data_IF_655025711545
#
_entry.id   IF_655025711545
#
_cell.length_a   1.000
_cell.length_b   1.000
_cell.length_c   1.000
_cell.angle_alpha   90.00
_cell.angle_beta   90.00
_cell.angle_gamma   90.00
#
_symmetry.space_group_name_H-M   'P 1'
#
loop_
_entity.id
_entity.type
_entity.pdbx_description
1 polymer ?
#
# COMPACT_ATOMS: atom_id res chain seq x y z
N UNK A 1 10.30 -19.40 -9.20
CA UNK A 1 9.00 -19.80 -9.74
C UNK A 1 9.09 -21.58 -9.96
N UNK A 2 8.11 -22.14 -9.95
CA UNK A 2 8.11 -23.66 -9.77
C UNK A 2 7.14 -23.81 -10.54
N UNK A 3 7.06 -24.58 -11.03
CA UNK A 3 5.96 -25.65 -12.15
C UNK A 3 6.45 -27.57 -11.88
N UNK A 4 5.00 -27.77 -12.15
CA UNK A 4 5.02 -29.67 -11.89
C UNK A 4 4.09 -30.07 -12.97
N UNK A 5 4.63 -30.63 -14.08
CA UNK A 5 4.28 -30.86 -15.17
C UNK A 5 3.71 -29.66 -16.28
N UNK A 6 4.53 -28.64 -16.05
CA UNK A 6 4.44 -27.18 -16.82
C UNK A 6 5.60 -27.09 -17.38
N UNK A 7 6.04 -26.70 -18.40
CA UNK A 7 7.40 -26.19 -18.82
C UNK A 7 7.77 -24.96 -18.92
N UNK A 8 6.61 -23.79 -18.51
CA UNK A 8 7.23 -22.26 -18.56
C UNK A 8 6.00 -21.82 -17.16
N UNK A 9 6.51 -21.99 -16.43
CA UNK A 9 5.95 -21.80 -15.54
C UNK A 9 5.61 -20.00 -14.93
N UNK A 10 5.19 -19.60 -15.95
CA UNK A 10 5.10 -18.00 -15.76
C UNK A 10 3.52 -17.53 -14.96
N UNK A 11 3.40 -17.35 -14.00
CA UNK A 11 2.30 -16.77 -12.85
C UNK A 11 1.55 -15.72 -13.67
N UNK A 12 0.14 -15.73 -13.54
CA UNK A 12 -0.92 -14.97 -14.38
C UNK A 12 -0.66 -13.39 -13.52
N UNK A 13 -1.20 -12.44 -14.33
CA UNK A 13 -1.17 -10.46 -13.53
C UNK A 13 -1.39 -10.69 -12.10
N UNK A 14 -2.33 -11.73 -11.72
CA UNK A 14 -3.06 -11.55 -10.50
C UNK A 14 -2.40 -12.06 -9.16
N UNK A 15 -1.00 -12.88 -9.86
CA UNK A 15 0.18 -13.54 -8.62
C UNK A 15 1.42 -12.62 -9.41
N UNK A 16 2.14 -12.95 -8.56
CA UNK A 16 3.62 -11.71 -8.54
C UNK A 16 4.40 -12.78 -9.50
N UNK A 17 5.37 -12.31 -9.92
CA UNK A 17 6.39 -12.85 -10.86
C UNK A 17 7.84 -12.59 -10.61
N UNK A 18 8.53 -13.40 -9.97
CA UNK A 18 10.03 -12.94 -10.06
C UNK A 18 10.75 -13.95 -9.84
N UNK A 19 12.37 -13.87 -9.64
CA UNK A 19 13.59 -15.26 -9.33
C UNK A 19 13.83 -14.91 -7.96
N UNK A 20 15.12 -15.89 -7.73
CA UNK A 20 15.97 -15.75 -6.52
C UNK A 20 17.87 -15.58 -7.32
N UNK A 21 18.24 -14.98 -6.48
CA UNK A 21 19.47 -14.47 -7.43
C UNK A 21 20.15 -13.17 -8.54
N UNK A 22 20.41 -13.95 -9.38
CA UNK A 22 20.49 -12.93 -10.35
C UNK A 22 19.02 -12.82 -11.13
N UNK A 23 18.48 -13.47 -11.13
CA UNK A 23 17.07 -13.74 -11.81
C UNK A 23 16.20 -12.62 -11.48
N UNK A 24 16.57 -11.72 -10.38
CA UNK A 24 15.50 -10.60 -9.86
C UNK A 24 16.74 -9.46 -9.29
N UNK A 25 15.93 -7.95 -9.54
CA UNK A 25 17.15 -7.25 -8.62
C UNK A 25 15.93 -6.59 -7.70
N UNK A 26 16.10 -6.09 -6.69
CA UNK A 26 15.73 -5.22 -5.19
C UNK A 26 14.63 -6.63 -4.45
N UNK A 27 13.51 -6.09 -4.05
CA UNK A 27 12.49 -6.81 -2.98
C UNK A 27 11.68 -7.20 -3.77
N UNK A 28 10.74 -6.53 -4.41
CA UNK A 28 9.97 -6.26 -5.06
C UNK A 28 9.21 -7.39 -6.51
N UNK A 29 8.18 -7.80 -6.42
CA UNK A 29 8.22 -9.25 -7.66
C UNK A 29 6.92 -8.02 -8.46
N UNK A 30 7.26 -8.67 -10.13
CA UNK A 30 6.59 -7.70 -10.85
C UNK A 30 4.75 -8.42 -11.06
N UNK A 31 4.30 -7.34 -10.94
CA UNK A 31 2.81 -7.54 -10.66
C UNK A 31 1.98 -8.59 -9.54
N UNK A 32 0.78 -8.76 -9.67
CA UNK A 32 0.08 -8.66 -8.00
C UNK A 32 0.14 -7.79 -7.43
N UNK A 33 0.14 -7.98 -5.85
CA UNK A 33 0.32 -7.18 -4.95
C UNK A 33 1.17 -6.90 -4.69
N UNK A 34 2.45 -6.99 -5.37
CA UNK A 34 3.76 -6.61 -5.10
C UNK A 34 4.20 -5.30 -5.73
N UNK A 35 3.40 -5.66 -7.18
CA UNK A 35 3.57 -4.38 -8.18
C UNK A 35 2.39 -3.26 -7.71
N UNK A 36 1.58 -3.47 -7.08
CA UNK A 36 1.00 -2.27 -5.99
C UNK A 36 1.73 -1.63 -4.75
N UNK A 37 2.69 -2.56 -3.76
CA UNK A 37 3.34 -2.15 -3.18
C UNK A 37 4.72 -1.46 -3.61
N UNK A 38 5.07 -1.65 -4.68
CA UNK A 38 6.40 -0.95 -5.33
C UNK A 38 5.75 0.65 -5.76
N UNK A 39 4.65 0.78 -6.09
CA UNK A 39 4.66 2.03 -6.56
C UNK A 39 3.36 2.60 -5.42
N UNK A 40 3.24 2.09 -4.41
CA UNK A 40 2.64 3.03 -3.03
C UNK A 40 3.36 2.61 -1.80
N UNK A 41 3.26 3.80 -1.27
CA UNK A 41 3.49 3.39 0.38
C UNK A 41 2.43 3.61 1.34
N UNK A 42 2.68 2.86 2.37
CA UNK A 42 1.91 2.58 3.58
C UNK A 42 1.94 3.99 4.42
N UNK A 43 0.37 4.42 4.81
CA UNK A 43 0.59 5.79 5.50
C UNK A 43 -0.41 5.29 6.58
N UNK A 44 0.39 5.71 8.27
CA UNK A 44 -0.55 5.29 9.06
C UNK A 44 -0.59 6.54 9.86
N UNK A 45 -2.11 6.83 10.15
CA UNK A 45 -3.01 7.69 10.62
C UNK A 45 -3.75 7.58 11.72
N UNK A 46 -3.12 8.19 13.04
CA UNK A 46 -3.64 8.37 14.26
C UNK A 46 -4.33 9.20 14.45
N UNK A 47 -5.39 9.43 14.67
CA UNK A 47 -6.23 10.85 15.31
C UNK A 47 -6.85 10.73 16.41
N UNK A 48 -7.48 11.83 16.75
CA UNK A 48 -8.29 12.06 18.55
C UNK A 48 -9.12 13.10 18.05
N UNK A 49 -10.09 13.24 18.38
CA UNK A 49 -11.21 14.19 18.31
C UNK A 49 -11.78 14.52 19.66
N UNK A 50 -11.18 15.36 20.07
CA UNK A 50 -11.53 15.57 20.96
C UNK A 50 -12.99 16.18 21.36
N UNK A 51 -13.67 15.76 23.13
CA UNK A 51 -14.92 16.12 22.95
C UNK A 51 -15.45 17.46 22.88
N UNK A 52 -16.44 18.10 22.54
CA UNK A 52 -16.50 19.66 22.42
C UNK A 52 -16.64 20.49 23.37
N UNK A 53 -17.73 19.64 24.32
CA UNK A 53 -17.52 20.01 25.86
C UNK A 53 -16.40 20.80 26.11
N UNK A 54 -15.39 20.43 25.84
CA UNK A 54 -13.85 20.91 26.29
C UNK A 54 -13.54 22.02 25.76
N UNK A 55 -14.27 22.24 24.32
CA UNK A 55 -14.03 22.88 23.08
C UNK A 55 -15.39 23.96 23.41
N UNK A 56 -15.34 25.16 23.53
CA UNK A 56 -16.25 26.40 23.31
C UNK A 56 -16.94 25.89 22.03
N UNK A 57 -17.90 26.30 21.35
CA UNK A 57 -18.49 26.33 20.05
C UNK A 57 -17.69 27.41 19.20
N UNK A 58 -16.85 26.35 18.34
CA UNK A 58 -15.90 27.44 17.42
C UNK A 58 -16.38 26.74 15.95
N UNK A 59 -17.49 27.55 14.94
CA UNK A 59 -17.99 27.47 13.65
C UNK A 59 -17.37 27.69 13.07
N UNK A 60 -16.02 28.48 12.96
CA UNK A 60 -15.31 28.94 11.47
C UNK A 60 -15.55 30.32 11.19
N UNK A 61 -16.35 30.97 11.80
CA UNK A 61 -17.40 31.91 11.08
C UNK A 61 -16.52 33.32 11.96
N UNK A 62 -16.00 34.52 10.91
CA UNK A 62 -15.14 35.70 11.11
C UNK A 62 -16.34 36.03 12.09
N UNK A 63 -15.40 36.61 13.50
CA UNK A 63 -16.12 38.02 14.64
C UNK A 63 -16.00 39.00 14.14
N UNK A 64 -17.19 39.80 13.88
CA UNK A 64 -16.24 40.72 13.99
C UNK A 64 -16.48 41.50 15.48
N UNK A 65 -14.94 42.37 15.68
CA UNK A 65 -14.77 42.68 16.64
C UNK A 65 -15.59 44.73 16.68
#
# INVERSE_FOLDING_TARGET
>A
MVGINVPIPVPLSFYSFGGWKDSIFGSHAIYGPEGVRFYTRPKVVISRWPDPIHRGVDLGFPQNK
#
